data_IF_149177339754
#
_entry.id   IF_149177339754
#
_cell.length_a   1.000
_cell.length_b   1.000
_cell.length_c   1.000
_cell.angle_alpha   90.00
_cell.angle_beta   90.00
_cell.angle_gamma   90.00
#
_symmetry.space_group_name_H-M   'P 1'
#
loop_
_entity.id
_entity.type
_entity.pdbx_description
1 polymer ?
#
# COMPACT_ATOMS: atom_id res chain seq x y z
N UNK A 1 -5.00 -19.52 -19.24
CA UNK A 1 -3.61 -18.86 -18.89
C UNK A 1 -3.65 -17.66 -19.64
N UNK A 2 -4.26 -16.95 -20.93
CA UNK A 2 -4.22 -15.70 -21.66
C UNK A 2 -4.31 -14.71 -20.37
N UNK A 3 -5.49 -14.77 -19.92
CA UNK A 3 -6.15 -13.58 -18.85
C UNK A 3 -4.91 -13.13 -17.45
N UNK A 4 -4.45 -13.99 -16.95
CA UNK A 4 -3.31 -13.61 -15.96
C UNK A 4 -2.06 -13.20 -16.38
N UNK A 5 -2.00 -13.32 -17.63
CA UNK A 5 -0.39 -12.49 -17.94
C UNK A 5 -0.50 -11.07 -18.72
N UNK A 6 -2.29 -10.48 -19.05
CA UNK A 6 -2.80 -9.23 -19.05
C UNK A 6 -3.15 -8.69 -17.74
N UNK A 7 -3.07 -9.19 -16.56
CA UNK A 7 -3.54 -8.73 -15.38
C UNK A 7 -2.25 -8.59 -14.94
N UNK A 8 -0.79 -9.55 -14.77
CA UNK A 8 0.27 -9.20 -14.70
C UNK A 8 0.95 -7.67 -15.41
N UNK A 9 0.41 -7.49 -16.30
CA UNK A 9 1.17 -6.41 -17.25
C UNK A 9 0.93 -5.00 -16.79
N UNK A 10 -0.71 -4.96 -16.74
CA UNK A 10 -1.16 -4.20 -16.08
C UNK A 10 -0.46 -3.53 -14.72
N UNK A 11 -0.26 -4.42 -14.00
CA UNK A 11 0.00 -4.61 -12.41
C UNK A 11 1.72 -4.03 -12.70
N UNK A 12 2.40 -4.68 -14.03
CA UNK A 12 3.75 -4.28 -13.93
C UNK A 12 3.91 -2.74 -14.33
N UNK A 13 2.96 -2.23 -15.21
CA UNK A 13 3.27 -0.85 -15.69
C UNK A 13 2.72 0.05 -14.61
N UNK A 14 1.62 0.21 -13.36
CA UNK A 14 1.39 0.57 -12.15
C UNK A 14 2.54 1.00 -11.44
N UNK A 15 3.11 -0.27 -11.21
CA UNK A 15 4.62 -0.26 -10.54
C UNK A 15 5.82 0.90 -11.50
N UNK A 16 5.75 0.70 -12.99
CA UNK A 16 7.08 1.53 -13.62
C UNK A 16 6.43 2.62 -13.49
N UNK A 17 5.07 3.22 -13.18
CA UNK A 17 4.60 4.79 -13.15
C UNK A 17 5.13 5.24 -11.80
N UNK A 18 4.41 4.36 -10.64
CA UNK A 18 5.42 4.88 -9.26
C UNK A 18 6.81 4.82 -9.53
N UNK A 19 7.63 4.01 -9.89
CA UNK A 19 9.15 4.17 -10.00
C UNK A 19 9.51 5.47 -11.02
N UNK A 20 8.80 6.14 -11.82
CA UNK A 20 9.17 7.05 -13.02
C UNK A 20 8.51 8.06 -12.16
N UNK A 21 7.49 8.28 -11.11
CA UNK A 21 7.38 9.08 -10.28
C UNK A 21 8.19 9.34 -9.04
N UNK A 22 8.77 8.48 -8.86
CA UNK A 22 10.12 8.52 -7.79
C UNK A 22 11.44 9.19 -8.22
N UNK A 23 11.54 8.68 -9.51
CA UNK A 23 12.90 9.09 -10.21
C UNK A 23 13.00 10.67 -10.43
N UNK A 24 11.60 11.14 -10.84
CA UNK A 24 11.53 12.80 -11.30
C UNK A 24 11.52 13.54 -10.07
N UNK A 25 10.71 13.15 -8.81
CA UNK A 25 10.96 13.72 -7.91
C UNK A 25 12.16 13.74 -7.36
N UNK A 26 13.31 12.63 -7.38
CA UNK A 26 14.75 12.86 -6.72
C UNK A 26 15.61 13.76 -7.63
N UNK A 27 15.16 13.22 -9.09
CA UNK A 27 16.55 14.34 -9.90
C UNK A 27 16.00 15.62 -10.13
N UNK A 28 15.06 16.37 -9.38
CA UNK A 28 14.51 17.81 -10.09
C UNK A 28 14.61 18.46 -8.90
N UNK A 29 15.32 19.39 -8.02
CA UNK A 29 15.07 20.10 -7.35
C UNK A 29 13.55 20.58 -6.79
N UNK A 30 12.96 21.24 -5.89
CA UNK A 30 11.64 22.07 -6.00
C UNK A 30 11.47 23.30 -6.35
N UNK A 31 10.38 23.49 -7.25
CA UNK A 31 10.76 24.63 -8.27
C UNK A 31 11.10 24.59 -9.18
N UNK A 32 11.64 23.73 -9.86
CA UNK A 32 12.20 22.95 -11.56
C UNK A 32 11.16 23.20 -12.07
N UNK A 33 10.49 23.89 -13.10
CA UNK A 33 9.48 23.32 -14.16
C UNK A 33 9.71 22.48 -14.95
N UNK A 34 10.83 21.75 -15.21
CA UNK A 34 11.06 20.48 -15.51
C UNK A 34 10.30 19.33 -14.95
N UNK A 35 10.13 19.37 -13.60
CA UNK A 35 9.94 17.96 -12.74
C UNK A 35 7.87 18.37 -13.07
N UNK A 36 7.38 19.75 -12.93
CA UNK A 36 6.39 19.87 -13.20
C UNK A 36 5.85 19.49 -14.60
N UNK A 37 6.23 19.37 -15.50
CA UNK A 37 6.31 18.79 -16.71
C UNK A 37 6.54 17.30 -17.42
N UNK A 38 7.34 17.35 -16.89
CA UNK A 38 7.73 15.53 -16.37
C UNK A 38 6.38 14.93 -15.49
N UNK A 39 5.78 15.44 -14.19
CA UNK A 39 4.89 14.73 -13.82
C UNK A 39 3.40 15.21 -14.43
N UNK A 40 3.14 15.98 -15.41
CA UNK A 40 1.74 16.29 -16.14
C UNK A 40 2.26 15.35 -17.42
N UNK A 41 3.18 15.36 -17.73
CA UNK A 41 3.26 13.70 -18.42
C UNK A 41 3.05 12.57 -18.37
N UNK A 42 3.48 12.54 -17.06
CA UNK A 42 2.91 11.00 -16.46
C UNK A 42 2.15 10.97 -15.99
N UNK A 43 1.21 11.63 -15.58
CA UNK A 43 -0.13 12.08 -15.22
C UNK A 43 -1.16 11.60 -16.43
N UNK A 44 -0.78 12.32 -17.24
CA UNK A 44 -1.56 11.83 -18.76
C UNK A 44 -1.25 10.35 -18.82
N UNK A 45 -0.11 9.79 -19.00
CA UNK A 45 0.06 8.05 -19.34
C UNK A 45 -0.79 7.53 -18.16
N UNK A 46 -0.84 8.15 -16.96
CA UNK A 46 -1.99 7.52 -15.77
C UNK A 46 -3.09 7.10 -16.25
N UNK A 47 -3.85 8.37 -16.99
CA UNK A 47 -5.11 8.41 -17.31
C UNK A 47 -5.51 7.75 -18.31
N UNK A 48 -4.48 7.64 -19.44
CA UNK A 48 -4.78 6.58 -20.76
C UNK A 48 -4.65 5.39 -20.23
N UNK A 49 -3.64 4.82 -19.42
CA UNK A 49 -3.78 3.41 -18.80
C UNK A 49 -4.65 2.72 -17.69
N UNK A 50 -5.23 4.13 -17.28
CA UNK A 50 -6.26 3.66 -16.35
C UNK A 50 -7.64 3.39 -17.02
N UNK A 51 -7.84 4.27 -18.26
CA UNK A 51 -8.70 3.95 -19.22
C UNK A 51 -8.64 2.27 -20.01
N UNK A 52 -7.58 1.93 -20.30
CA UNK A 52 -7.30 0.29 -20.86
C UNK A 52 -7.50 -0.43 -19.87
N UNK A 53 -7.27 -0.22 -18.26
CA UNK A 53 -7.36 -1.25 -17.29
C UNK A 53 -8.73 -1.08 -17.14
N UNK A 54 -9.74 -0.34 -17.17
CA UNK A 54 -11.17 -0.25 -17.29
C UNK A 54 -11.70 -0.61 -18.30
N UNK A 55 -11.50 -0.34 -19.70
CA UNK A 55 -11.94 -1.30 -20.68
C UNK A 55 -11.81 -3.00 -20.76
N UNK A 56 -10.54 -3.19 -20.51
CA UNK A 56 -9.81 -4.35 -20.30
C UNK A 56 -11.00 -5.07 -19.35
N UNK A 57 -10.98 -4.48 -18.25
CA UNK A 57 -12.21 -5.33 -17.25
C UNK A 57 -13.75 -5.44 -17.53
N UNK A 58 -14.14 -4.43 -17.98
CA UNK A 58 -15.30 -4.59 -18.92
C UNK A 58 -15.25 -5.51 -20.17
N UNK A 59 -14.65 -5.81 -20.75
CA UNK A 59 -14.51 -6.41 -21.74
C UNK A 59 -14.28 -8.17 -21.29
N UNK A 60 -13.72 -8.62 -20.16
CA UNK A 60 -14.12 -9.37 -19.41
C UNK A 60 -14.96 -9.91 -18.67
N UNK A 61 -15.73 -8.89 -18.48
CA UNK A 61 -17.53 -9.13 -17.68
C UNK A 61 -18.14 -9.36 -18.49
N UNK A 62 -18.25 -8.44 -19.61
CA UNK A 62 -18.75 -8.51 -20.82
C UNK A 62 -18.83 -10.18 -20.96
N UNK A 63 -17.46 -10.72 -21.39
CA UNK A 63 -17.49 -12.03 -21.62
C UNK A 63 -17.66 -12.97 -20.98
N UNK A 64 -17.70 -12.99 -19.51
CA UNK A 64 -17.96 -13.50 -18.48
C UNK A 64 -19.76 -14.09 -18.46
N UNK A 65 -20.30 -12.88 -18.53
CA UNK A 65 -21.58 -12.76 -18.71
C UNK A 65 -22.31 -13.15 -20.24
N UNK A 66 -21.37 -12.95 -21.03
CA UNK A 66 -21.98 -13.92 -22.31
C UNK A 66 -21.30 -15.54 -22.30
N UNK A 67 -20.45 -16.34 -21.52
CA UNK A 67 -20.22 -17.07 -21.60
C UNK A 67 -21.84 -17.66 -20.65
N UNK A 68 -21.96 -17.21 -19.64
CA UNK A 68 -22.94 -17.45 -18.62
C UNK A 68 -24.66 -17.77 -19.72
N UNK A 69 -24.84 -16.58 -20.44
CA UNK A 69 -25.98 -16.43 -21.23
C UNK A 69 -25.53 -17.47 -22.57
N UNK A 70 -24.83 -17.76 -22.84
CA UNK A 70 -24.37 -19.05 -23.99
C UNK A 70 -24.86 -20.27 -23.11
N UNK A 71 -24.02 -20.77 -21.85
CA UNK A 71 -24.51 -22.07 -21.24
C UNK A 71 -25.96 -21.95 -20.80
N UNK A 72 -26.95 -21.06 -21.10
CA UNK A 72 -28.26 -21.24 -21.43
C UNK A 72 -29.38 -21.50 -22.28
N UNK A 73 -28.27 -20.82 -23.58
CA UNK A 73 -29.17 -20.80 -24.40
C UNK A 73 -28.79 -22.09 -25.53
N UNK A 74 -30.06 -22.30 -26.08
CA UNK A 74 -29.63 -23.81 -27.16
C UNK A 74 -29.70 -23.35 -28.59
N UNK A 75 -30.06 -21.81 -28.66
CA UNK A 75 -29.77 -21.34 -30.64
C UNK A 75 -28.86 -20.50 -30.53
N UNK A 76 -28.21 -20.98 -31.95
CA UNK A 76 -27.28 -19.74 -32.82
C UNK A 76 -27.71 -18.59 -32.55
N UNK A 77 -27.22 -17.98 -31.43
CA UNK A 77 -27.17 -16.73 -31.13
C UNK A 77 -25.93 -16.05 -32.21
N UNK A 78 -26.23 -14.79 -32.26
CA UNK A 78 -24.83 -13.65 -32.79
C UNK A 78 -23.86 -13.26 -31.62
N UNK A 79 -23.00 -13.75 -31.90
CA UNK A 79 -21.95 -13.75 -30.29
C UNK A 79 -21.65 -12.18 -30.10
N UNK A 80 -21.46 -11.62 -31.57
CA UNK A 80 -20.49 -10.31 -32.13
C UNK A 80 -22.38 -9.51 -31.05
N UNK A 81 -23.18 -9.70 -31.46
CA UNK A 81 -24.25 -9.04 -30.99
C UNK A 81 -24.55 -9.26 -29.50
N UNK A 82 -24.66 -10.58 -29.36
CA UNK A 82 -24.60 -10.17 -27.51
C UNK A 82 -23.52 -9.65 -26.82
N UNK A 83 -22.41 -10.20 -27.12
CA UNK A 83 -21.09 -9.18 -26.55
C UNK A 83 -21.70 -7.90 -26.32
N UNK A 84 -21.66 -7.34 -27.58
CA UNK A 84 -22.19 -5.54 -27.89
C UNK A 84 -23.28 -5.11 -26.50
N UNK A 85 -24.13 -6.19 -26.30
CA UNK A 85 -25.22 -5.67 -25.72
C UNK A 85 -24.48 -5.59 -24.39
N UNK A 86 -23.61 -6.83 -24.41
CA UNK A 86 -23.53 -6.91 -22.45
C UNK A 86 -21.90 -5.98 -22.22
N UNK A 87 -21.66 -5.68 -23.02
CA UNK A 87 -20.63 -4.67 -23.13
C UNK A 87 -21.38 -3.33 -22.76
N UNK A 88 -22.43 -2.81 -23.65
CA UNK A 88 -23.31 -1.56 -23.35
C UNK A 88 -24.28 -0.99 -22.42
N UNK A 89 -24.38 -2.49 -21.12
CA UNK A 89 -24.98 -2.69 -19.75
C UNK A 89 -23.85 -2.20 -19.05
N UNK A 90 -22.57 -2.62 -19.31
CA UNK A 90 -22.01 -1.83 -18.60
C UNK A 90 -21.21 -0.49 -18.10
N UNK A 91 -20.84 0.29 -17.09
CA UNK A 91 -20.95 1.32 -17.08
C UNK A 91 -19.47 1.59 -17.95
N UNK A 92 -19.92 2.80 -18.40
CA UNK A 92 -18.38 3.52 -19.42
C UNK A 92 -17.28 3.74 -18.58
N UNK A 93 -16.36 3.88 -19.58
CA UNK A 93 -14.47 3.79 -19.16
C UNK A 93 -14.05 5.51 -18.46
N UNK A 94 -15.20 6.21 -18.15
CA UNK A 94 -14.42 7.66 -18.46
C UNK A 94 -14.53 7.80 -16.92
N UNK A 95 -14.98 6.70 -16.05
CA UNK A 95 -14.02 7.23 -14.81
C UNK A 95 -13.17 6.60 -14.40
N UNK A 96 -11.33 7.28 -14.87
CA UNK A 96 -10.17 7.00 -14.45
C UNK A 96 -9.63 7.03 -12.97
N UNK A 97 -10.90 7.31 -12.47
CA UNK A 97 -10.28 7.64 -10.59
C UNK A 97 -10.15 6.39 -10.15
N UNK A 98 -11.66 5.29 -10.82
CA UNK A 98 -11.33 4.07 -9.96
C UNK A 98 -10.72 3.18 -10.23
N UNK A 99 -9.71 3.41 -11.20
CA UNK A 99 -8.59 2.28 -11.52
C UNK A 99 -7.80 1.90 -10.52
N UNK A 100 -7.50 0.77 -10.30
CA UNK A 100 -5.95 0.32 -9.50
C UNK A 100 -4.77 0.93 -10.09
N UNK A 101 -4.69 1.35 -11.08
CA UNK A 101 -3.60 2.11 -11.61
C UNK A 101 -3.34 3.47 -11.06
N UNK A 102 -4.79 4.06 -11.15
CA UNK A 102 -4.67 5.65 -10.50
C UNK A 102 -4.82 5.45 -9.26
N UNK A 103 -5.14 4.28 -8.39
CA UNK A 103 -5.38 3.98 -7.05
C UNK A 103 -3.68 4.02 -6.93
N UNK A 104 -3.05 3.04 -7.05
CA UNK A 104 -1.40 2.90 -7.67
C UNK A 104 -0.40 4.19 -7.57
N UNK A 105 -1.09 5.01 -8.76
CA UNK A 105 -0.19 6.01 -8.94
C UNK A 105 -0.31 6.97 -8.00
N UNK A 106 -1.48 7.45 -7.51
CA UNK A 106 -1.48 8.40 -6.18
C UNK A 106 -1.27 7.96 -4.87
N UNK A 107 -1.20 6.79 -4.72
CA UNK A 107 -1.45 5.98 -3.12
C UNK A 107 -2.84 5.79 -2.87
N UNK A 108 -3.08 4.43 -2.24
CA UNK A 108 -4.13 4.76 -1.70
C UNK A 108 -4.63 5.39 -0.69
N UNK A 109 -5.67 6.24 -1.00
CA UNK A 109 -6.20 7.73 -0.52
C UNK A 109 -6.75 6.66 0.98
N UNK A 110 -6.19 6.25 1.80
CA UNK A 110 -7.14 6.15 2.88
C UNK A 110 -6.29 7.48 4.00
N UNK A 111 -5.84 8.39 3.14
CA UNK A 111 -5.94 9.71 4.13
C UNK A 111 -6.81 10.23 3.26
N UNK A 112 -7.98 10.70 3.92
CA UNK A 112 -9.30 11.65 3.55
C UNK A 112 -8.15 13.05 3.38
N UNK A 113 -8.35 13.64 2.18
CA UNK A 113 -7.53 14.50 2.54
C UNK A 113 -8.76 15.82 3.02
N UNK A 114 -8.22 16.26 4.21
CA UNK A 114 -8.66 17.22 5.10
C UNK A 114 -8.53 18.50 3.80
N UNK A 115 -9.96 18.98 3.48
CA UNK A 115 -9.54 19.97 2.99
C UNK A 115 -9.29 21.35 4.72
N UNK A 116 -8.28 21.83 4.24
CA UNK A 116 -7.73 22.53 5.12
C UNK A 116 -8.25 23.71 4.54
N UNK A 117 -9.55 24.35 5.33
CA UNK A 117 -9.92 25.26 5.75
C UNK A 117 -9.20 26.26 6.64
N UNK A 118 -7.98 27.38 6.29
CA UNK A 118 -7.70 27.79 6.47
C UNK A 118 -7.67 28.66 7.88
N UNK A 119 -7.52 28.18 9.28
CA UNK A 119 -7.55 28.93 10.35
C UNK A 119 -6.32 28.57 10.74
N UNK A 120 -5.94 30.32 10.57
CA UNK A 120 -4.35 31.17 11.16
C UNK A 120 -4.49 30.35 12.78
N UNK A 121 -3.30 29.56 13.24
CA UNK A 121 -3.34 29.67 14.40
C UNK A 121 -1.33 29.82 14.69
N UNK A 122 -1.11 30.69 15.62
CA UNK A 122 -0.17 31.25 15.75
C UNK A 122 1.55 30.49 16.32
N UNK A 123 2.55 30.86 15.85
CA UNK A 123 3.51 30.12 16.40
C UNK A 123 3.42 29.60 17.99
N UNK A 124 3.89 28.36 18.10
CA UNK A 124 5.11 27.93 19.50
C UNK A 124 5.18 26.61 19.01
N UNK A 125 6.84 25.84 18.80
CA UNK A 125 7.61 25.19 19.04
C UNK A 125 7.14 23.94 18.66
N UNK A 126 7.27 23.35 17.65
CA UNK A 126 7.60 21.81 17.27
C UNK A 126 8.03 21.72 15.62
N UNK A 127 9.23 21.64 15.60
CA UNK A 127 9.97 22.29 13.95
C UNK A 127 11.19 20.93 14.11
N UNK A 128 10.86 19.89 14.90
CA UNK A 128 12.64 18.89 14.90
C UNK A 128 11.84 17.23 14.57
N UNK A 129 10.37 16.99 13.64
CA UNK A 129 10.52 15.86 13.80
C UNK A 129 9.58 15.39 12.49
N UNK A 130 9.53 16.14 11.53
CA UNK A 130 8.76 16.37 10.17
C UNK A 130 9.94 15.47 9.19
N UNK A 131 11.13 15.16 9.27
CA UNK A 131 12.54 15.08 8.65
C UNK A 131 12.51 13.43 8.62
N UNK A 132 11.55 12.47 8.97
CA UNK A 132 11.82 11.09 8.56
C UNK A 132 10.67 10.41 8.24
N UNK A 133 9.85 11.05 7.53
CA UNK A 133 8.35 10.46 7.07
C UNK A 133 8.04 10.35 5.56
N UNK A 134 9.29 9.80 4.68
CA UNK A 134 9.13 9.66 3.65
C UNK A 134 9.97 8.42 3.35
N UNK A 135 9.22 6.83 3.16
CA UNK A 135 10.26 6.37 3.17
C UNK A 135 9.29 5.59 1.27
N UNK A 136 10.91 5.59 0.98
CA UNK A 136 11.10 4.33 -0.38
C UNK A 136 10.72 3.61 0.24
N UNK A 137 10.91 2.02 -0.78
CA UNK A 137 10.43 1.14 -0.74
C UNK A 137 11.98 -0.17 0.43
N UNK A 138 12.07 0.41 1.27
CA UNK A 138 13.24 0.21 1.95
C UNK A 138 12.36 -0.86 3.52
N UNK A 139 12.61 -1.74 3.96
CA UNK A 139 12.40 -2.32 4.40
C UNK A 139 12.88 -1.46 6.24
N UNK A 140 11.80 -1.14 7.21
CA UNK A 140 12.15 0.00 8.27
C UNK A 140 11.84 -1.28 9.27
N UNK A 141 12.51 -1.92 10.08
CA UNK A 141 12.03 -2.68 11.45
C UNK A 141 11.29 -1.74 12.55
N UNK A 142 10.09 -2.33 12.66
CA UNK A 142 9.10 -1.63 13.71
C UNK A 142 9.85 -2.16 14.77
N UNK A 143 9.46 -0.72 15.79
CA UNK A 143 10.02 0.06 16.96
C UNK A 143 8.70 -0.96 18.31
N UNK A 144 9.18 -1.36 18.86
CA UNK A 144 8.31 -1.87 20.19
C UNK A 144 7.76 -0.64 20.72
N UNK A 145 6.15 -0.48 21.07
CA UNK A 145 5.56 0.70 21.33
C UNK A 145 5.87 0.58 22.92
N UNK A 146 6.56 -0.20 24.02
CA UNK A 146 6.95 -0.25 25.14
C UNK A 146 8.43 0.06 25.61
N UNK A 147 9.01 -0.28 24.67
CA UNK A 147 10.88 -0.34 25.34
C UNK A 147 11.49 0.40 23.98
N UNK A 148 10.63 1.05 23.36
CA UNK A 148 11.17 2.39 22.18
C UNK A 148 12.34 1.28 21.21
N UNK A 149 12.95 0.42 21.40
CA UNK A 149 13.64 -0.26 20.87
C UNK A 149 13.06 -1.06 19.58
N UNK A 150 14.16 -1.41 18.93
CA UNK A 150 14.10 -2.43 17.63
C UNK A 150 13.57 -4.29 17.98
N UNK A 151 12.34 -3.96 17.93
CA UNK A 151 11.71 -5.60 18.13
C UNK A 151 13.10 -6.64 17.50
N UNK A 152 13.02 -7.65 18.51
CA UNK A 152 13.99 -8.87 18.19
C UNK A 152 13.50 -9.58 17.89
N UNK A 153 12.71 -10.26 18.99
CA UNK A 153 11.46 -11.48 18.84
C UNK A 153 10.31 -10.49 18.70
N UNK A 154 9.86 -11.24 17.65
CA UNK A 154 8.62 -10.75 16.77
C UNK A 154 7.41 -11.57 17.53
N UNK A 155 6.48 -10.88 18.57
CA UNK A 155 5.03 -11.17 18.13
C UNK A 155 3.96 -10.59 18.20
N UNK A 156 2.86 -11.13 16.99
CA UNK A 156 1.53 -10.31 16.55
C UNK A 156 0.28 -10.67 17.67
N UNK A 157 -0.55 -9.50 17.40
CA UNK A 157 -1.46 -9.60 18.57
C UNK A 157 -2.85 -10.17 17.33
N UNK A 158 -3.63 -11.38 17.84
CA UNK A 158 -4.51 -11.81 16.68
C UNK A 158 -5.47 -11.60 16.55
N UNK A 159 -5.82 -10.57 17.49
CA UNK A 159 -7.12 -9.77 18.14
C UNK A 159 -6.75 -8.34 17.10
N UNK A 160 -5.84 -7.29 17.20
CA UNK A 160 -5.48 -5.97 16.60
C UNK A 160 -4.45 -6.28 15.43
N UNK A 161 -3.95 -7.23 15.31
CA UNK A 161 -2.75 -7.16 14.14
C UNK A 161 -1.33 -6.75 14.78
N UNK A 162 -1.40 -5.71 16.06
CA UNK A 162 0.09 -5.05 16.20
C UNK A 162 0.97 -6.21 16.46
N UNK A 163 2.44 -5.92 16.34
CA UNK A 163 3.38 -6.42 17.04
C UNK A 163 4.42 -6.02 17.95
N UNK A 164 4.93 -6.43 18.78
CA UNK A 164 5.41 -6.09 20.10
C UNK A 164 6.59 -7.11 20.19
N UNK A 165 7.68 -6.48 20.96
CA UNK A 165 8.97 -7.40 21.66
C UNK A 165 8.64 -8.48 22.51
N UNK A 166 8.80 -9.99 22.85
CA UNK A 166 7.86 -10.72 23.42
C UNK A 166 8.23 -10.78 25.33
N UNK A 167 9.08 -9.80 25.20
CA UNK A 167 9.37 -9.69 26.61
C UNK A 167 8.75 -8.64 27.56
N UNK A 168 9.27 -7.57 26.61
CA UNK A 168 8.26 -6.35 26.97
C UNK A 168 6.51 -6.52 27.00
N UNK A 169 6.13 -6.94 25.87
CA UNK A 169 4.69 -7.19 26.18
C UNK A 169 4.32 -8.14 27.13
N UNK A 170 4.86 -9.10 27.47
CA UNK A 170 4.77 -10.18 28.45
C UNK A 170 4.22 -9.25 29.67
N UNK A 171 5.79 -8.99 30.41
CA UNK A 171 5.75 -7.77 31.47
C UNK A 171 4.84 -6.95 31.42
N UNK A 172 4.45 -6.26 30.60
CA UNK A 172 3.45 -5.57 30.40
C UNK A 172 1.90 -5.56 30.79
N UNK A 173 1.28 -6.82 30.09
CA UNK A 173 0.73 -7.79 30.65
C UNK A 173 0.01 -8.32 31.75
N UNK A 174 1.48 -8.56 32.70
CA UNK A 174 1.31 -9.06 33.91
C UNK A 174 1.48 -8.33 34.89
N UNK A 175 1.90 -7.14 34.73
CA UNK A 175 2.05 -5.58 35.63
C UNK A 175 0.96 -5.04 35.50
N UNK A 176 0.17 -5.15 34.62
CA UNK A 176 -1.23 -4.68 34.55
C UNK A 176 -2.41 -4.68 35.66
N UNK A 177 -2.18 -4.04 36.88
CA UNK A 177 -3.44 -4.10 37.72
C UNK A 177 -5.12 -4.64 37.10
N UNK A 178 -5.17 -4.15 36.03
CA UNK A 178 -6.72 -4.55 35.30
C UNK A 178 -6.53 -4.46 33.85
N UNK A 179 -7.20 -5.05 33.24
CA UNK A 179 -6.95 -5.61 31.76
C UNK A 179 -5.76 -4.90 31.20
N UNK A 180 -5.20 -5.45 30.50
CA UNK A 180 -4.03 -4.88 29.59
C UNK A 180 -4.97 -4.69 28.45
N UNK A 181 -4.44 -2.82 28.20
CA UNK A 181 -5.00 -2.53 26.86
C UNK A 181 -3.98 -2.26 26.09
N UNK A 182 -3.73 -2.38 24.53
CA UNK A 182 -3.01 -2.29 23.55
C UNK A 182 -2.09 -1.27 23.51
N UNK A 183 -0.51 -0.99 23.60
CA UNK A 183 0.32 -0.17 23.95
C UNK A 183 0.18 0.91 22.36
N UNK A 184 -0.87 0.54 21.13
CA UNK A 184 -0.49 1.24 20.11
C UNK A 184 -1.85 2.26 20.95
N UNK A 185 -1.09 3.78 20.36
CA UNK A 185 -2.46 4.86 20.51
C UNK A 185 -3.26 4.54 19.70
N UNK A 186 -4.81 4.91 20.21
CA UNK A 186 -5.98 4.96 19.32
C UNK A 186 -6.65 2.94 19.11
N UNK A 187 -5.74 2.18 19.53
CA UNK A 187 -6.04 0.62 19.37
C UNK A 187 -7.69 0.51 20.43
N UNK A 188 -8.29 -0.41 19.72
CA UNK A 188 -9.84 0.13 20.81
C UNK A 188 -9.50 -1.93 21.46
N UNK A 189 -8.17 -2.49 21.35
CA UNK A 189 -8.00 -3.65 21.94
C UNK A 189 -7.94 -3.11 23.46
N UNK A 190 -8.67 -3.04 24.34
CA UNK A 190 -8.73 -2.99 25.63
C UNK A 190 -8.68 -4.30 26.80
N UNK A 191 -8.38 -5.45 25.91
CA UNK A 191 -8.58 -6.79 26.78
C UNK A 191 -7.46 -7.55 26.23
N UNK A 192 -5.93 -7.14 26.54
CA UNK A 192 -5.04 -7.68 25.79
C UNK A 192 -4.21 -9.11 26.73
N UNK A 193 -4.19 -10.23 26.70
CA UNK A 193 -3.76 -11.44 26.79
C UNK A 193 -2.83 -12.27 26.08
N UNK A 194 -2.37 -12.67 26.75
CA UNK A 194 -0.85 -13.69 26.67
C UNK A 194 -1.10 -14.84 25.30
N UNK A 195 -2.24 -15.34 25.76
CA UNK A 195 -2.98 -16.51 25.20
C UNK A 195 -2.77 -16.10 23.27
N UNK A 196 -3.51 -14.50 23.25
CA UNK A 196 -3.95 -13.88 21.65
C UNK A 196 -2.67 -13.43 21.18
N UNK A 197 -1.61 -13.64 21.97
CA UNK A 197 0.07 -13.39 21.30
C UNK A 197 -0.09 -14.51 20.36
N UNK A 198 0.95 -14.42 19.24
CA UNK A 198 1.90 -15.15 18.17
C UNK A 198 3.19 -15.01 17.72
N UNK A 199 3.99 -15.87 17.73
CA UNK A 199 5.12 -15.73 17.25
C UNK A 199 5.26 -15.20 15.99
N UNK A 200 5.86 -14.07 15.52
CA UNK A 200 5.59 -13.77 14.07
C UNK A 200 7.18 -13.88 13.03
N UNK A 201 6.97 -15.39 12.93
CA UNK A 201 8.59 -15.43 12.48
C UNK A 201 9.29 -14.96 11.47
N UNK A 202 8.17 -14.70 10.13
CA UNK A 202 8.28 -14.13 8.89
C UNK A 202 8.46 -12.75 9.19
N UNK A 203 8.00 -11.52 10.15
CA UNK A 203 8.88 -10.18 10.76
C UNK A 203 9.71 -10.61 11.09
N UNK A 204 10.13 -11.69 11.89
CA UNK A 204 11.23 -11.44 12.63
C UNK A 204 12.77 -12.06 11.46
N UNK A 205 12.04 -13.11 11.28
CA UNK A 205 13.45 -13.28 9.44
C UNK A 205 13.69 -12.14 8.95
N UNK A 206 12.83 -11.20 8.57
CA UNK A 206 12.83 -9.79 8.10
C UNK A 206 13.81 -9.05 8.77
N UNK A 207 13.79 -8.58 9.65
CA UNK A 207 14.58 -7.72 10.98
C UNK A 207 15.44 -8.50 10.63
N UNK A 208 15.77 -9.58 11.47
CA UNK A 208 17.25 -10.11 10.94
C UNK A 208 17.97 -9.93 9.52
N UNK A 209 17.81 -10.45 8.92
CA UNK A 209 18.08 -9.84 7.41
C UNK A 209 18.72 -8.28 7.29
N UNK A 210 17.73 -7.72 7.73
CA UNK A 210 17.90 -6.33 7.82
C UNK A 210 19.18 -5.63 9.12
N UNK A 211 19.35 -6.20 10.45
CA UNK A 211 20.58 -6.34 11.12
C UNK A 211 21.94 -6.40 10.88
N UNK A 212 21.32 -7.66 9.98
CA UNK A 212 22.97 -8.94 9.78
C UNK A 212 23.70 -7.50 8.69
N UNK A 213 22.90 -7.06 7.63
CA UNK A 213 23.00 -6.18 6.28
C UNK A 213 23.32 -4.77 6.85
N UNK A 214 23.17 -4.24 8.12
CA UNK A 214 23.60 -3.17 8.93
C UNK A 214 25.18 -3.29 9.32
N UNK A 215 25.21 -4.47 9.92
CA UNK A 215 26.59 -5.24 10.51
C UNK A 215 27.50 -5.27 9.57
N UNK A 216 27.17 -5.94 8.23
CA UNK A 216 28.23 -5.99 6.98
C UNK A 216 28.61 -4.61 6.63
N UNK A 217 27.54 -4.01 6.48
CA UNK A 217 27.62 -2.53 5.51
C UNK A 217 28.38 -1.28 6.69
N UNK A 218 28.95 -1.37 7.98
CA UNK A 218 29.59 -0.86 8.78
C UNK A 218 30.96 -1.26 8.89
N UNK A 219 31.41 -2.62 8.67
CA UNK A 219 32.68 -3.04 8.73
C UNK A 219 33.42 -3.25 7.62
N UNK A 220 33.21 -2.56 6.28
CA UNK A 220 33.61 -2.50 5.66
C UNK A 220 34.58 -0.86 4.82
N UNK A 221 34.52 -0.09 6.23
CA UNK A 221 35.13 1.13 5.36
C UNK A 221 36.31 1.05 6.63
N UNK A 222 37.56 0.26 6.74
CA UNK A 222 38.86 0.73 7.10
C UNK A 222 39.48 -0.08 6.25
N UNK A 223 40.16 0.05 4.66
CA UNK A 223 41.43 -0.56 4.17
C UNK A 223 40.97 0.91 2.87
N UNK A 224 41.83 2.09 2.96
CA UNK A 224 42.50 2.09 2.08
C UNK A 224 42.61 3.83 3.17
#
# INVERSE_FOLDING_TARGET
>A
MSLYRADNILERVGKSLVTWKSLIMHAHPEGDNRKTEQLEKLETFVKEYSVIETNYQRSKDALEKLDEKLSDSTEKADIDEMYQQCLNELPGSSNYQKSNIWETFHGRSDIMEVHKKNKKLKDSEYDELEESMFCANVFTPPVDPISKAIITVAYRNKVCGHVYEYDTIANYIESSKKKAKCPYIGCNNNNLKISQLKEDKALQDQIKQYLENQENASSGSDED
#
